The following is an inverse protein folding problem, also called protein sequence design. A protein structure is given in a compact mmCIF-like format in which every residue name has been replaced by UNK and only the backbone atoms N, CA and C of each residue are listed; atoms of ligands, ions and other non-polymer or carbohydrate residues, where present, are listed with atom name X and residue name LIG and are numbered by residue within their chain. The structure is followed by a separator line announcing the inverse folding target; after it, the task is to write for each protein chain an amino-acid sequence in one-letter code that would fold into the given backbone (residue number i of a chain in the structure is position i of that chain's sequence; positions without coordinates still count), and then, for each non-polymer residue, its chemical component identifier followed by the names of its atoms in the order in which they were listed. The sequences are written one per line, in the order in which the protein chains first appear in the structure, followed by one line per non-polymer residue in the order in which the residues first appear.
data_IF_220922064620
#
_entry.id   IF_220922064620
#
_cell.length_a   1.000
_cell.length_b   1.000
_cell.length_c   1.000
_cell.angle_alpha   90.00
_cell.angle_beta   90.00
_cell.angle_gamma   90.00
#
_symmetry.space_group_name_H-M   'P 1'
#
loop_
_entity.id
_entity.type
_entity.pdbx_description
1 polymer ?
#
# COMPACT_ATOMS: atom_id res chain seq x y z
N UNK A 1 7.30 5.65 29.65
CA UNK A 1 6.57 6.99 30.02
C UNK A 1 7.19 7.63 29.53
N UNK A 2 8.56 8.78 29.16
CA UNK A 2 9.13 9.42 28.75
C UNK A 2 8.25 10.43 27.32
N UNK A 3 7.05 9.15 26.63
CA UNK A 3 6.90 9.92 25.43
C UNK A 3 5.45 10.16 25.37
N UNK A 4 4.76 10.64 26.45
CA UNK A 4 3.70 10.80 26.62
C UNK A 4 3.62 12.27 26.95
N UNK A 5 4.95 12.90 27.47
CA UNK A 5 5.40 14.34 27.53
C UNK A 5 5.14 15.44 26.22
N UNK A 6 5.75 14.83 25.55
CA UNK A 6 6.20 15.43 24.16
C UNK A 6 4.70 15.65 23.55
N UNK A 7 3.94 14.73 23.57
CA UNK A 7 2.30 14.95 22.42
C UNK A 7 1.75 15.89 23.93
N UNK A 8 1.86 16.08 24.83
CA UNK A 8 1.06 17.13 26.03
C UNK A 8 1.52 18.32 25.47
N UNK A 9 3.08 18.39 25.07
CA UNK A 9 3.42 19.84 24.84
C UNK A 9 2.67 20.61 23.52
N UNK A 10 2.68 19.73 22.54
CA UNK A 10 2.40 20.32 21.23
C UNK A 10 0.45 20.46 21.39
N UNK A 11 -0.43 19.85 21.73
CA UNK A 11 -1.79 20.51 21.92
C UNK A 11 -1.54 21.41 23.25
N UNK A 12 -0.79 21.01 24.62
CA UNK A 12 -0.53 22.86 24.96
C UNK A 12 0.14 23.68 24.26
N UNK A 13 0.54 23.94 23.35
CA UNK A 13 0.92 24.72 22.30
C UNK A 13 -0.18 25.72 21.60
N UNK A 14 -1.00 24.65 21.17
CA UNK A 14 -1.97 24.94 20.34
C UNK A 14 -2.92 25.64 20.97
N UNK A 15 -3.67 24.96 22.26
CA UNK A 15 -4.51 25.30 22.99
C UNK A 15 -3.64 26.70 23.87
N UNK A 16 -2.69 27.02 24.08
CA UNK A 16 -2.01 28.25 24.41
C UNK A 16 -1.98 28.75 23.51
N UNK A 17 -1.84 28.99 22.50
CA UNK A 17 -2.00 29.73 21.62
C UNK A 17 -3.55 30.45 21.08
N UNK A 18 -4.58 29.50 21.27
CA UNK A 18 -5.89 29.36 20.83
C UNK A 18 -6.63 30.51 21.96
N UNK A 19 -6.07 29.98 23.38
CA UNK A 19 -6.50 30.86 24.38
C UNK A 19 -5.95 32.25 24.20
N UNK A 20 -4.64 32.31 24.30
CA UNK A 20 -3.85 33.86 24.28
C UNK A 20 -4.44 34.45 23.11
N UNK A 21 -4.42 33.97 21.67
CA UNK A 21 -5.61 34.93 21.09
C UNK A 21 -7.12 35.24 21.32
N UNK A 22 -8.21 33.85 22.30
CA UNK A 22 -9.31 34.25 22.89
C UNK A 22 -9.52 35.38 23.98
N UNK A 23 -7.87 35.67 24.73
CA UNK A 23 -7.79 36.39 25.95
C UNK A 23 -7.38 37.96 24.91
N UNK A 24 -6.46 38.03 24.04
CA UNK A 24 -6.70 39.20 23.30
C UNK A 24 -7.75 40.01 22.42
N UNK A 25 -8.44 38.99 22.02
CA UNK A 25 -9.96 39.12 21.59
C UNK A 25 -11.05 39.82 22.56
N UNK A 26 -10.55 38.83 23.56
CA UNK A 26 -12.32 39.83 24.43
C UNK A 26 -11.22 40.49 25.65
N UNK A 27 -9.73 41.21 25.75
CA UNK A 27 -9.97 41.77 26.29
C UNK A 27 -9.81 43.04 25.38
N UNK A 28 -9.35 42.87 24.20
CA UNK A 28 -9.45 44.12 23.34
C UNK A 28 -10.92 44.25 22.92
N UNK A 29 -12.16 43.61 22.64
CA UNK A 29 -13.37 43.74 22.51
C UNK A 29 -13.64 44.80 23.85
N UNK A 30 -13.14 44.56 25.53
CA UNK A 30 -13.62 45.16 26.65
C UNK A 30 -13.24 46.41 26.78
N UNK A 31 -11.95 46.67 26.25
CA UNK A 31 -11.28 48.04 25.99
C UNK A 31 -12.50 48.34 25.03
N UNK A 32 -12.73 48.02 23.79
CA UNK A 32 -13.61 48.90 23.15
C UNK A 32 -14.65 49.32 23.32
N UNK A 33 -15.42 48.31 24.56
CA UNK A 33 -16.66 48.74 24.75
C UNK A 33 -16.39 49.57 25.67
N UNK A 34 -15.55 49.39 27.34
CA UNK A 34 -15.31 50.66 28.08
C UNK A 34 -15.05 52.19 27.62
N UNK A 35 -14.14 52.54 25.97
CA UNK A 35 -13.84 53.20 25.76
C UNK A 35 -15.10 53.70 24.49
N UNK A 36 -16.33 53.56 24.12
CA UNK A 36 -17.47 53.10 23.34
C UNK A 36 -17.46 54.79 22.59
N UNK A 37 -17.53 55.44 23.70
CA UNK A 37 -17.80 57.01 23.43
C UNK A 37 -16.52 57.55 23.31
N UNK A 38 -15.25 57.32 22.30
CA UNK A 38 -14.00 57.84 21.52
C UNK A 38 -14.24 57.53 20.26
N UNK A 39 -14.55 58.61 19.57
CA UNK A 39 -14.88 58.45 18.02
C UNK A 39 -13.29 57.76 17.52
N UNK A 40 -12.55 57.95 17.69
CA UNK A 40 -11.28 57.57 17.82
C UNK A 40 -10.89 55.79 17.70
N UNK A 41 -11.44 55.47 18.61
CA UNK A 41 -11.41 54.30 19.00
C UNK A 41 -11.96 53.11 18.42
N UNK A 42 -13.06 53.43 17.86
CA UNK A 42 -13.35 52.57 16.46
C UNK A 42 -12.55 51.74 15.39
N UNK A 43 -11.61 52.79 15.03
CA UNK A 43 -10.30 52.44 13.92
C UNK A 43 -9.26 51.66 14.58
N UNK A 44 -8.77 52.09 15.88
CA UNK A 44 -7.53 51.44 16.43
C UNK A 44 -7.61 50.80 16.86
N UNK A 45 -9.00 49.85 17.91
CA UNK A 45 -8.92 48.69 18.25
C UNK A 45 -9.51 47.52 17.63
N UNK A 46 -10.61 47.74 17.07
CA UNK A 46 -11.30 46.67 16.06
C UNK A 46 -10.39 46.53 15.15
N UNK A 47 -9.40 47.13 14.21
CA UNK A 47 -8.45 46.14 13.38
C UNK A 47 -7.77 45.46 13.72
N UNK A 48 -6.93 45.88 15.14
CA UNK A 48 -5.92 45.14 15.37
C UNK A 48 -6.74 43.56 15.72
N UNK A 49 -7.75 43.01 16.40
CA UNK A 49 -8.77 42.23 16.98
C UNK A 49 -8.84 41.68 16.02
N UNK A 50 -9.34 42.30 14.39
CA UNK A 50 -9.95 41.69 13.48
C UNK A 50 -8.55 40.95 12.57
N UNK A 51 -7.49 41.68 12.69
CA UNK A 51 -6.21 41.07 12.18
C UNK A 51 -5.98 40.06 13.00
N UNK A 52 -5.86 39.70 14.22
CA UNK A 52 -5.60 38.61 15.38
C UNK A 52 -6.69 37.64 14.68
N UNK A 53 -8.14 37.64 14.90
CA UNK A 53 -8.69 36.71 14.31
C UNK A 53 -8.38 35.64 12.77
N UNK A 54 -8.00 37.11 11.69
CA UNK A 54 -7.71 36.69 10.35
C UNK A 54 -6.17 35.94 10.62
N UNK A 55 -5.22 36.14 11.50
CA UNK A 55 -3.90 35.48 11.51
C UNK A 55 -4.08 34.21 12.05
N UNK A 56 -4.64 34.05 13.36
CA UNK A 56 -5.64 32.86 13.99
C UNK A 56 -5.72 32.04 12.82
N UNK A 57 -7.41 32.04 12.11
CA UNK A 57 -7.82 31.34 11.12
C UNK A 57 -6.84 31.45 9.95
N UNK A 58 -5.44 31.97 9.67
CA UNK A 58 -4.60 31.60 8.34
C UNK A 58 -3.66 30.20 9.02
N UNK A 59 -3.73 30.62 10.42
CA UNK A 59 -2.51 29.41 11.26
C UNK A 59 -2.91 28.28 11.29
N UNK A 60 -4.43 28.25 11.51
CA UNK A 60 -5.45 27.43 11.67
C UNK A 60 -5.41 26.36 10.04
N UNK A 61 -5.87 27.12 9.15
CA UNK A 61 -5.96 27.17 7.84
C UNK A 61 -4.31 26.14 7.13
N UNK A 62 -3.59 26.82 7.43
CA UNK A 62 -2.08 26.86 6.80
C UNK A 62 -1.30 25.54 7.90
N UNK A 63 -1.68 25.32 8.88
CA UNK A 63 -1.48 24.38 9.73
C UNK A 63 -2.63 22.65 9.10
N UNK A 64 -3.67 22.91 8.94
CA UNK A 64 -4.71 21.92 7.84
C UNK A 64 -3.84 21.38 6.70
N UNK A 65 -2.66 21.10 6.41
CA UNK A 65 -1.78 20.49 5.22
C UNK A 65 -2.53 19.08 5.15
N UNK A 66 -2.65 18.92 4.34
CA UNK A 66 -2.91 17.50 3.81
C UNK A 66 -1.41 17.05 3.47
N UNK A 67 -1.33 15.78 4.54
CA UNK A 67 -0.17 14.86 4.30
C UNK A 67 -0.73 13.59 3.53
N UNK A 68 0.44 13.66 2.36
CA UNK A 68 0.30 12.53 1.18
C UNK A 68 1.50 11.74 1.32
N UNK A 69 1.23 9.86 1.59
CA UNK A 69 2.37 9.36 1.40
C UNK A 69 2.03 8.94 -0.02
N UNK A 70 3.13 8.58 -0.60
CA UNK A 70 3.28 8.36 -2.13
C UNK A 70 4.60 7.05 -2.41
N UNK A 71 4.34 5.97 -2.93
CA UNK A 71 5.57 5.43 -2.79
C UNK A 71 4.91 4.87 -4.40
N UNK A 72 6.07 4.69 -5.66
CA UNK A 72 5.70 3.98 -6.72
C UNK A 72 7.06 2.84 -6.83
N UNK A 73 6.97 1.86 -7.69
CA UNK A 73 7.72 1.47 -8.30
C UNK A 73 7.54 0.13 -9.15
N UNK A 74 8.18 -0.84 -9.55
CA UNK A 74 7.81 -1.67 -10.59
C UNK A 74 7.78 -3.09 -10.17
N UNK A 75 7.22 -3.90 -10.71
CA UNK A 75 7.32 -4.86 -10.27
C UNK A 75 7.07 -5.98 -11.71
N UNK A 76 7.91 -7.33 -11.72
CA UNK A 76 7.66 -7.99 -13.07
C UNK A 76 7.21 -9.38 -12.27
N UNK A 77 6.57 -9.79 -13.72
CA UNK A 77 6.00 -11.33 -13.55
C UNK A 77 7.28 -12.31 -14.62
N UNK A 78 8.01 -13.21 -14.73
CA UNK A 78 8.48 -14.14 -15.76
C UNK A 78 7.58 -15.22 -15.50
N UNK A 79 7.02 -15.49 -16.50
CA UNK A 79 6.56 -17.01 -17.22
C UNK A 79 6.35 -17.18 -18.53
N UNK A 80 6.64 -18.68 -18.93
CA UNK A 80 6.91 -19.28 -19.40
C UNK A 80 5.77 -19.33 -20.63
N UNK A 81 6.46 -19.05 -21.87
CA UNK A 81 5.78 -18.54 -23.08
C UNK A 81 4.67 -19.93 -23.98
N UNK A 82 4.95 -20.62 -23.59
CA UNK A 82 4.57 -22.16 -23.83
C UNK A 82 3.25 -22.57 -23.10
N UNK A 83 3.33 -22.29 -22.24
CA UNK A 83 2.12 -22.95 -21.05
C UNK A 83 1.81 -21.76 -20.53
N UNK A 84 2.28 -20.53 -19.86
CA UNK A 84 1.87 -19.23 -19.42
C UNK A 84 2.39 -19.44 -17.91
N UNK A 85 3.01 -20.60 -17.56
CA UNK A 85 3.16 -20.93 -16.24
C UNK A 85 4.20 -20.22 -15.83
N UNK A 86 4.15 -19.43 -14.33
CA UNK A 86 5.29 -18.73 -13.51
C UNK A 86 6.61 -19.69 -13.84
N UNK A 87 7.72 -18.85 -13.91
CA UNK A 87 9.05 -19.23 -13.88
C UNK A 87 9.30 -20.38 -12.36
N UNK A 88 8.67 -20.17 -11.30
CA UNK A 88 8.93 -20.65 -10.06
C UNK A 88 8.19 -22.21 -10.15
N UNK A 89 7.59 -22.45 -11.39
CA UNK A 89 6.81 -23.86 -11.51
C UNK A 89 8.51 -24.74 -12.58
N UNK A 90 8.93 -24.14 -13.33
CA UNK A 90 10.17 -24.50 -14.42
C UNK A 90 11.44 -24.77 -13.73
N UNK A 91 11.82 -23.67 -12.39
CA UNK A 91 12.97 -23.53 -11.58
C UNK A 91 12.78 -23.82 -10.19
N UNK A 92 13.12 -24.96 -9.37
CA UNK A 92 13.31 -24.76 -8.28
C UNK A 92 14.03 -24.20 -7.46
N UNK A 93 14.97 -23.74 -8.26
CA UNK A 93 16.25 -23.02 -7.85
C UNK A 93 15.77 -21.47 -7.89
N UNK A 94 14.76 -20.88 -8.54
CA UNK A 94 14.01 -19.67 -8.17
C UNK A 94 14.08 -19.14 -7.23
N UNK A 95 13.88 -20.06 -5.82
CA UNK A 95 13.71 -19.60 -4.44
C UNK A 95 15.31 -18.93 -4.07
N UNK A 96 16.38 -19.38 -4.27
CA UNK A 96 17.42 -19.67 -3.89
C UNK A 96 18.35 -18.24 -4.12
N UNK A 97 17.88 -18.14 -5.96
CA UNK A 97 18.30 -16.59 -6.45
C UNK A 97 17.66 -15.44 -6.97
N UNK A 98 15.83 -15.54 -6.53
CA UNK A 98 15.48 -14.36 -6.46
C UNK A 98 14.24 -14.45 -6.09
N UNK A 99 14.17 -15.20 -4.94
CA UNK A 99 13.06 -15.56 -4.58
C UNK A 99 11.35 -16.35 -5.01
N UNK A 100 10.34 -17.06 -4.35
CA UNK A 100 9.24 -17.32 -5.45
C UNK A 100 8.61 -15.97 -5.55
N UNK A 101 7.94 -15.87 -6.80
CA UNK A 101 6.79 -14.78 -7.22
C UNK A 101 5.58 -15.38 -6.38
N UNK A 102 5.29 -16.45 -6.65
CA UNK A 102 3.80 -16.99 -6.21
C UNK A 102 4.42 -17.86 -5.05
N UNK A 103 3.67 -18.11 -3.73
CA UNK A 103 3.92 -19.11 -2.82
C UNK A 103 3.13 -20.17 -3.46
N UNK A 104 3.05 -21.28 -2.69
CA UNK A 104 2.83 -22.72 -3.66
C UNK A 104 1.61 -23.13 -4.06
N UNK A 105 0.33 -22.49 -2.53
CA UNK A 105 -1.26 -22.12 -3.06
C UNK A 105 -1.62 -21.46 -4.34
N UNK A 106 -0.55 -20.27 -4.48
CA UNK A 106 -1.41 -19.43 -5.43
C UNK A 106 -0.49 -19.48 -6.73
N UNK A 107 0.54 -20.35 -6.79
CA UNK A 107 1.25 -20.88 -7.75
C UNK A 107 0.27 -22.29 -8.40
N UNK A 108 -0.53 -23.08 -7.33
CA UNK A 108 -1.22 -24.31 -8.31
C UNK A 108 -2.37 -23.64 -8.42
N UNK A 109 -2.99 -22.62 -8.04
CA UNK A 109 -4.37 -21.55 -8.51
C UNK A 109 -4.02 -21.41 -9.68
N UNK A 110 -2.59 -20.23 -10.11
CA UNK A 110 -3.07 -20.16 -11.36
C UNK A 110 -2.62 -21.00 -12.47
N UNK A 111 -1.38 -22.24 -12.38
CA UNK A 111 -2.10 -23.73 -12.93
C UNK A 111 -3.52 -23.36 -13.45
N UNK A 112 -4.34 -24.23 -12.43
CA UNK A 112 -5.77 -24.14 -12.83
C UNK A 112 -6.23 -23.02 -13.20
N UNK A 113 -5.82 -21.85 -13.27
CA UNK A 113 -6.96 -20.58 -14.24
C UNK A 113 -6.10 -20.86 -15.74
N UNK A 114 -4.86 -21.12 -15.92
CA UNK A 114 -4.49 -21.20 -17.32
C UNK A 114 -4.80 -22.25 -18.25
N UNK A 115 -4.97 -23.38 -17.28
CA UNK A 115 -6.21 -24.64 -18.28
C UNK A 115 -7.56 -24.52 -18.13
N UNK A 116 -8.13 -23.94 -17.41
CA UNK A 116 -9.09 -23.56 -17.81
C UNK A 116 -9.52 -22.72 -18.45
N UNK A 117 -9.02 -21.59 -18.90
CA UNK A 117 -9.45 -20.32 -19.73
C UNK A 117 -9.31 -20.85 -21.27
N UNK A 118 -10.43 -20.62 -21.63
CA UNK A 118 -10.17 -21.10 -23.45
C UNK A 118 -9.30 -20.60 -24.73
N UNK A 119 -9.35 -18.71 -23.88
CA UNK A 119 -8.46 -18.15 -24.56
C UNK A 119 -7.25 -18.13 -24.62
N UNK A 120 -6.09 -18.57 -23.81
CA UNK A 120 -5.22 -19.43 -23.70
C UNK A 120 -4.84 -20.35 -24.69
N UNK A 121 -5.37 -21.03 -24.78
CA UNK A 121 -6.16 -22.03 -25.68
C UNK A 121 -5.88 -22.21 -27.45
N UNK A 122 -6.80 -21.07 -27.90
CA UNK A 122 -6.98 -20.46 -29.06
C UNK A 122 -6.54 -19.16 -29.50
N UNK A 123 -5.32 -18.63 -28.65
CA UNK A 123 -4.33 -17.36 -29.28
C UNK A 123 -3.26 -17.88 -29.58
N UNK A 124 -2.68 -16.74 -31.14
CA UNK A 124 -1.97 -17.47 -31.74
C UNK A 124 -0.57 -16.68 -30.78
N UNK A 125 0.33 -18.20 -30.84
CA UNK A 125 1.89 -17.12 -29.56
C UNK A 125 2.16 -15.87 -29.43
N UNK A 126 2.51 -14.85 -30.30
CA UNK A 126 2.70 -13.51 -29.97
C UNK A 126 1.83 -12.42 -28.96
N UNK A 127 -0.06 -13.33 -29.22
CA UNK A 127 -0.68 -12.45 -28.62
C UNK A 127 -0.88 -12.78 -27.17
N UNK A 128 -0.69 -14.25 -26.93
CA UNK A 128 -0.66 -15.09 -25.47
C UNK A 128 -0.47 -14.21 -24.49
N UNK A 129 1.04 -13.18 -24.62
CA UNK A 129 1.68 -12.75 -23.43
C UNK A 129 0.75 -11.78 -23.07
N UNK A 130 0.31 -10.92 -23.72
CA UNK A 130 -0.43 -9.63 -23.37
C UNK A 130 -1.78 -10.27 -22.85
N UNK A 131 -2.34 -10.88 -23.01
CA UNK A 131 -3.73 -11.87 -22.45
C UNK A 131 -3.43 -12.10 -21.15
N UNK A 132 -2.15 -12.85 -20.70
CA UNK A 132 -1.28 -13.53 -19.73
C UNK A 132 -1.02 -11.96 -19.01
N UNK A 133 -0.79 -11.37 -19.04
CA UNK A 133 -0.66 -10.09 -18.43
C UNK A 133 -1.47 -9.85 -18.00
N UNK A 134 -2.73 -9.05 -18.04
CA UNK A 134 -3.95 -9.50 -17.64
C UNK A 134 -4.60 -10.57 -16.60
N UNK A 135 -4.07 -11.75 -16.20
CA UNK A 135 -3.94 -12.42 -15.41
C UNK A 135 -3.19 -12.31 -14.41
N UNK A 136 -2.26 -12.24 -14.76
CA UNK A 136 -1.03 -11.73 -14.01
C UNK A 136 -1.13 -10.39 -13.28
N UNK A 137 -1.57 -9.39 -13.49
CA UNK A 137 -2.15 -8.85 -12.85
C UNK A 137 -3.26 -8.70 -11.93
N UNK A 138 -4.17 -9.87 -12.06
CA UNK A 138 -5.13 -10.02 -11.20
C UNK A 138 -4.58 -10.78 -10.05
N UNK A 139 -3.60 -11.63 -10.55
CA UNK A 139 -3.06 -12.22 -9.65
C UNK A 139 -1.71 -11.77 -8.74
N UNK A 140 -1.20 -10.90 -9.17
CA UNK A 140 -0.08 -9.61 -8.46
C UNK A 140 -1.12 -8.85 -7.17
N UNK A 141 -2.38 -8.72 -7.40
CA UNK A 141 -2.88 -7.78 -6.62
C UNK A 141 -3.68 -9.06 -5.56
N UNK A 142 -4.21 -10.31 -6.16
CA UNK A 142 -4.30 -11.02 -5.57
C UNK A 142 -3.15 -11.43 -4.37
N UNK A 143 -2.29 -11.88 -4.75
CA UNK A 143 -1.10 -11.98 -3.74
C UNK A 143 -0.69 -10.98 -2.76
N UNK A 144 -1.13 -10.03 -3.12
CA UNK A 144 -0.81 -8.37 -2.00
C UNK A 144 -2.12 -8.94 -0.93
N UNK A 145 -3.39 -9.02 -1.42
CA UNK A 145 -4.21 -8.79 -0.30
C UNK A 145 -4.70 -10.49 0.43
N UNK A 146 -3.74 -11.84 -0.06
CA UNK A 146 -3.61 -13.03 0.75
C UNK A 146 -2.53 -12.59 1.47
N UNK A 147 -1.56 -11.64 1.24
CA UNK A 147 -0.94 -11.31 2.15
C UNK A 147 -1.21 -10.40 3.37
N UNK A 148 -1.44 -9.33 3.03
CA UNK A 148 -2.47 -8.64 4.00
C UNK A 148 -3.49 -9.30 5.11
N UNK A 149 -4.49 -10.19 4.55
CA UNK A 149 -4.92 -10.96 5.34
C UNK A 149 -4.46 -11.77 6.59
N UNK A 150 -2.88 -12.23 5.97
CA UNK A 150 -1.88 -12.58 7.32
C UNK A 150 -1.28 -11.52 7.69
N UNK A 151 -0.38 -10.93 7.56
CA UNK A 151 0.00 -9.64 8.55
C UNK A 151 -1.02 -9.48 9.11
N UNK A 152 -1.99 -9.14 8.95
CA UNK A 152 -3.18 -8.17 9.85
C UNK A 152 -3.73 -9.40 10.45
N UNK A 153 -3.90 -10.47 10.18
CA UNK A 153 -4.83 -11.83 11.12
C UNK A 153 -5.30 -10.96 12.38
N UNK A 154 -4.39 -10.58 13.08
CA UNK A 154 -4.42 -10.33 14.69
C UNK A 154 -4.46 -8.71 15.19
N UNK A 155 -3.74 -8.41 14.55
CA UNK A 155 -3.41 -7.08 14.70
C UNK A 155 -3.39 -6.42 13.40
N UNK A 156 -3.56 -4.84 13.84
CA UNK A 156 -3.55 -3.68 12.99
C UNK A 156 -2.48 -3.33 12.56
N UNK A 157 -2.50 -2.21 14.27
CA UNK A 157 -0.85 -1.67 14.77
C UNK A 157 0.53 -2.64 14.79
N UNK A 158 0.89 -3.37 13.74
CA UNK A 158 1.82 -4.14 13.28
C UNK A 158 3.52 -3.79 13.09
N UNK A 159 4.72 -4.29 13.23
CA UNK A 159 6.23 -3.36 12.57
C UNK A 159 5.49 -5.41 11.76
N UNK A 160 6.01 -5.05 11.10
CA UNK A 160 6.38 -6.56 9.75
C UNK A 160 7.87 -6.33 9.81
N UNK A 161 8.83 -7.47 10.18
CA UNK A 161 10.12 -7.33 9.16
C UNK A 161 10.61 -8.94 8.92
N UNK A 162 10.69 -8.43 7.68
CA UNK A 162 10.60 -9.39 6.49
C UNK A 162 11.95 -9.63 5.80
N UNK A 163 12.38 -10.97 6.33
CA UNK A 163 14.27 -11.31 6.11
C UNK A 163 14.26 -12.52 5.11
N UNK A 164 14.76 -12.80 4.50
CA UNK A 164 15.12 -14.10 3.72
C UNK A 164 16.31 -14.51 4.75
N UNK A 165 15.81 -16.00 4.87
CA UNK A 165 16.79 -17.30 5.26
C UNK A 165 16.91 -18.37 4.85
N UNK A 166 17.87 -18.11 3.97
CA UNK A 166 18.00 -19.93 3.17
C UNK A 166 16.89 -19.33 2.11
N UNK A 167 16.17 -20.41 1.58
CA UNK A 167 15.59 -20.55 0.78
C UNK A 167 14.30 -19.88 0.84
N UNK A 168 13.96 -19.16 1.89
CA UNK A 168 12.19 -18.93 2.79
C UNK A 168 12.95 -17.28 3.15
N UNK A 169 11.48 -16.69 3.05
CA UNK A 169 10.96 -15.68 3.49
C UNK A 169 10.65 -15.84 4.76
N UNK A 170 11.15 -15.51 5.92
CA UNK A 170 10.71 -14.96 7.36
C UNK A 170 10.08 -14.05 7.46
N UNK A 171 8.91 -14.01 7.95
CA UNK A 171 8.06 -12.59 8.30
C UNK A 171 7.77 -12.35 9.63
N UNK A 172 8.42 -11.55 10.35
CA UNK A 172 8.22 -11.96 12.25
C UNK A 172 6.96 -10.35 11.81
N UNK A 173 5.90 -10.62 12.49
CA UNK A 173 4.63 -9.70 12.63
C UNK A 173 4.40 -9.60 14.16
N UNK A 174 5.49 -8.13 14.52
CA UNK A 174 5.52 -8.24 16.07
C UNK A 174 4.09 -6.89 16.38
N UNK A 175 3.59 -7.29 17.55
CA UNK A 175 1.94 -5.79 17.72
C UNK A 175 3.03 -5.07 18.44
N UNK A 176 2.63 -3.66 17.69
CA UNK A 176 3.11 -2.38 18.60
C UNK A 176 2.58 -1.90 20.06
N UNK A 177 0.82 -2.44 20.13
CA UNK A 177 0.38 -1.98 20.78
C UNK A 177 -0.76 -3.17 20.67
N UNK A 178 -1.19 -4.22 22.18
CA UNK A 178 -2.43 -4.81 21.97
C UNK A 178 -4.01 -3.15 21.86
N UNK A 179 -4.38 -3.52 20.80
CA UNK A 179 -5.63 -2.64 20.76
C UNK A 179 -7.14 -3.42 21.06
N UNK A 180 -8.03 -2.99 21.60
CA UNK A 180 -9.10 -3.33 21.63
C UNK A 180 -10.11 -3.01 20.98
N UNK A 181 -9.84 -1.65 20.76
CA UNK A 181 -10.80 -1.00 19.36
C UNK A 181 -10.06 -0.96 18.10
N UNK A 182 -10.53 -2.31 17.10
CA UNK A 182 -10.08 -2.81 15.67
C UNK A 182 -11.18 -2.89 15.17
N UNK A 183 -11.04 -3.02 13.61
CA UNK A 183 -12.51 -3.64 13.02
C UNK A 183 -11.38 -5.17 12.36
N UNK A 184 -12.74 -5.47 11.91
CA UNK A 184 -12.44 -6.86 11.12
C UNK A 184 -13.18 -6.51 10.23
N UNK A 185 -12.13 -6.88 8.43
CA UNK A 185 -12.67 -7.25 7.22
C UNK A 185 -12.93 -8.80 7.51
N UNK A 186 -14.18 -9.41 7.32
CA UNK A 186 -14.71 -11.07 6.73
C UNK A 186 -14.08 -10.97 5.33
N UNK A 187 -12.90 -12.46 4.77
CA UNK A 187 -12.45 -12.08 3.51
C UNK A 187 -14.15 -12.43 2.57
N UNK A 188 -15.04 -13.27 2.92
CA UNK A 188 -16.09 -13.55 1.93
C UNK A 188 -16.84 -12.08 1.70
N UNK A 189 -17.07 -11.81 3.33
CA UNK A 189 -17.29 -10.35 3.08
C UNK A 189 -16.96 -9.01 1.94
N UNK A 190 -15.65 -9.19 2.29
CA UNK A 190 -14.67 -7.87 1.46
C UNK A 190 -14.96 -8.46 0.18
N UNK A 191 -14.46 -9.75 -0.23
CA UNK A 191 -14.91 -10.38 -1.75
C UNK A 191 -16.26 -9.86 -2.14
N UNK A 192 -17.71 -10.12 -1.66
CA UNK A 192 -18.62 -10.02 -2.09
C UNK A 192 -19.18 -8.53 -2.38
N UNK A 193 -18.60 -7.58 -0.96
CA UNK A 193 -19.32 -6.25 -1.46
C UNK A 193 -18.03 -5.29 -1.97
N UNK A 194 -17.28 -6.26 -2.52
CA UNK A 194 -16.05 -4.82 -2.67
C UNK A 194 -16.28 -5.40 -4.82
N UNK A 195 -16.89 -6.36 -5.02
CA UNK A 195 -16.48 -7.00 -6.71
C UNK A 195 -18.21 -6.84 -7.10
N UNK A 196 -18.18 -5.92 -8.57
CA UNK A 196 -18.90 -6.24 -9.32
C UNK A 196 -18.58 -7.32 -10.15
N UNK A 197 -19.67 -8.06 -10.93
CA UNK A 197 -20.06 -9.06 -10.89
C UNK A 197 -18.58 -9.96 -12.03
N UNK A 198 -17.41 -9.64 -12.22
CA UNK A 198 -15.76 -9.30 -12.94
C UNK A 198 -15.63 -10.90 -13.03
N UNK A 199 -14.41 -10.88 -13.57
CA UNK A 199 -13.32 -12.22 -14.28
C UNK A 199 -12.94 -12.36 -12.60
N UNK A 200 -12.00 -11.27 -12.06
CA UNK A 200 -11.64 -11.08 -10.78
C UNK A 200 -12.30 -11.71 -9.32
N UNK A 201 -13.48 -11.38 -9.42
CA UNK A 201 -14.88 -11.98 -8.69
C UNK A 201 -14.28 -13.30 -8.79
N UNK A 202 -14.89 -14.16 -9.93
CA UNK A 202 -14.55 -15.61 -10.49
C UNK A 202 -13.05 -16.00 -9.48
N UNK A 203 -12.18 -15.22 -10.29
CA UNK A 203 -10.74 -15.79 -9.57
C UNK A 203 -10.74 -15.72 -8.05
N UNK A 204 -11.46 -14.51 -7.06
CA UNK A 204 -11.29 -14.58 -6.02
C UNK A 204 -12.52 -15.76 -5.38
N UNK A 205 -13.52 -16.42 -5.68
CA UNK A 205 -14.35 -17.06 -5.21
C UNK A 205 -14.00 -18.76 -5.48
N UNK A 206 -12.65 -18.57 -6.71
CA UNK A 206 -12.55 -20.25 -6.92
C UNK A 206 -10.96 -20.53 -6.15
N UNK A 207 -10.46 -19.46 -4.99
CA UNK A 207 -9.23 -19.81 -4.23
C UNK A 207 -10.13 -20.76 -3.12
N UNK A 208 -8.86 -21.86 -2.97
CA UNK A 208 -9.31 -22.95 -1.84
C UNK A 208 -9.18 -22.22 -0.09
N UNK A 209 -10.29 -22.14 0.37
CA UNK A 209 -10.15 -21.20 1.79
C UNK A 209 -9.10 -22.25 2.93
N UNK A 210 -8.77 -23.30 2.36
CA UNK A 210 -8.08 -24.00 3.42
C UNK A 210 -6.88 -23.18 3.81
N UNK A 211 -6.17 -22.16 2.93
CA UNK A 211 -5.47 -21.58 3.21
C UNK A 211 -5.01 -19.82 4.03
N UNK A 212 -6.42 -19.23 4.06
CA UNK A 212 -6.71 -18.49 4.33
C UNK A 212 -6.96 -17.56 5.55
N UNK A 213 -6.41 -16.78 6.18
CA UNK A 213 -7.10 -16.34 7.56
C UNK A 213 -8.91 -16.00 7.28
N UNK A 214 -9.37 -16.03 7.58
CA UNK A 214 -10.56 -15.97 7.72
C UNK A 214 -11.42 -14.48 7.79
N UNK A 215 -10.23 -13.42 8.41
CA UNK A 215 -10.37 -12.33 8.56
C UNK A 215 -9.02 -11.21 8.47
N UNK A 216 -9.10 -10.51 8.24
CA UNK A 216 -8.07 -9.19 8.47
C UNK A 216 -8.34 -8.09 9.77
N UNK A 217 -7.58 -7.50 10.80
CA UNK A 217 -7.25 -7.01 11.61
C UNK A 217 -7.71 -5.71 11.09
N UNK A 218 -8.04 -4.69 10.49
CA UNK A 218 -7.94 -2.91 10.42
C UNK A 218 -8.42 -2.21 11.35
N UNK A 219 -7.85 -0.57 11.24
CA UNK A 219 -7.78 0.39 11.59
C UNK A 219 -9.66 0.61 12.15
N UNK A 220 -10.12 0.54 13.03
CA UNK A 220 -11.74 0.87 13.38
C UNK A 220 -12.80 1.74 12.39
N UNK A 221 -13.51 1.41 11.73
CA UNK A 221 -14.49 2.13 10.83
C UNK A 221 -13.85 1.76 9.15
N UNK A 222 -12.47 0.84 9.38
CA UNK A 222 -12.29 0.98 7.93
C UNK A 222 -13.44 0.24 6.82
N UNK A 223 -13.09 0.38 5.85
CA UNK A 223 -14.03 -0.16 4.52
C UNK A 223 -12.96 -0.65 3.56
N UNK A 224 -12.88 -2.07 2.57
CA UNK A 224 -11.99 -2.07 2.03
C UNK A 224 -13.20 -2.25 0.77
N UNK A 225 -12.60 -1.68 -0.31
CA UNK A 225 -12.98 -2.29 -1.56
C UNK A 225 -12.10 -2.66 -3.07
N UNK A 226 -12.04 -3.41 -3.46
CA UNK A 226 -11.35 -3.64 -5.16
C UNK A 226 -12.09 -3.28 -6.37
N UNK A 227 -11.21 -2.34 -7.01
CA UNK A 227 -11.28 -1.90 -8.34
C UNK A 227 -10.62 -2.11 -9.69
N UNK A 228 -11.42 -2.68 -10.50
CA UNK A 228 -11.21 -3.84 -11.29
C UNK A 228 -11.62 -2.63 -13.13
N UNK A 229 -10.35 -2.11 -13.29
CA UNK A 229 -10.82 -1.66 -14.89
C UNK A 229 -9.83 -2.18 -15.83
N UNK A 230 -10.38 -2.24 -16.86
CA UNK A 230 -9.86 -2.82 -18.08
C UNK A 230 -8.03 -2.50 -18.02
N UNK A 231 -7.08 -1.25 -17.67
CA UNK A 231 -5.84 -0.77 -17.74
C UNK A 231 -5.42 -0.67 -16.31
N UNK A 232 -6.40 -1.49 -15.08
CA UNK A 232 -5.49 -1.27 -13.49
C UNK A 232 -6.58 -2.22 -12.83
N UNK A 233 -5.87 -2.33 -11.38
CA UNK A 233 -6.28 -3.03 -10.70
C UNK A 233 -5.95 -2.06 -9.27
N UNK A 234 -6.96 -1.62 -8.77
CA UNK A 234 -6.76 -1.38 -7.23
C UNK A 234 -7.55 -1.14 -6.28
N UNK A 235 -6.63 -1.54 -5.35
CA UNK A 235 -7.11 -2.01 -3.54
C UNK A 235 -7.59 -0.49 -3.32
N UNK A 236 -8.47 -0.32 -2.40
CA UNK A 236 -8.67 0.63 -1.73
C UNK A 236 -9.18 0.46 0.09
N UNK A 237 -8.86 0.89 0.53
CA UNK A 237 -9.08 1.18 2.47
C UNK A 237 -9.22 2.31 2.79
N UNK A 238 -10.46 2.78 3.18
CA UNK A 238 -10.61 4.04 3.54
C UNK A 238 -11.00 3.78 5.01
N UNK A 239 -10.98 4.51 5.69
CA UNK A 239 -11.25 4.82 7.35
C UNK A 239 -11.46 6.35 7.54
N UNK A 240 -11.76 7.06 8.74
CA UNK A 240 -11.84 8.21 9.35
C UNK A 240 -10.73 8.97 8.90
N UNK A 241 -9.30 8.85 9.31
CA UNK A 241 -8.12 9.27 8.78
C UNK A 241 -7.72 9.44 8.04
N UNK A 242 -7.25 7.88 7.16
CA UNK A 242 -7.06 7.94 6.07
C UNK A 242 -7.51 7.27 4.70
N UNK A 243 -7.53 7.47 3.63
CA UNK A 243 -7.69 6.87 2.62
C UNK A 243 -6.18 6.25 1.86
N UNK A 244 -6.39 4.56 1.64
CA UNK A 244 -4.84 4.21 1.21
C UNK A 244 -5.35 3.78 -0.21
N UNK A 245 -4.73 3.69 -1.30
CA UNK A 245 -5.24 2.81 -2.52
C UNK A 245 -3.69 2.56 -3.09
N UNK A 246 -3.66 1.30 -3.46
CA UNK A 246 -2.51 0.70 -4.29
C UNK A 246 -3.69 0.16 -5.82
N UNK A 247 -2.94 0.58 -6.67
CA UNK A 247 -2.70 0.46 -8.10
C UNK A 247 -1.91 -0.30 -8.61
N UNK A 248 -2.37 -1.64 -9.42
CA UNK A 248 -1.20 -2.08 -10.40
C UNK A 248 -1.45 -1.57 -11.46
N UNK A 249 -0.86 -1.64 -12.68
CA UNK A 249 -0.70 -1.07 -13.79
C UNK A 249 0.14 -2.05 -14.50
N UNK A 250 -1.03 -2.83 -16.16
CA UNK A 250 0.14 -3.24 -16.86
C UNK A 250 1.03 -1.99 -17.47
N UNK A 251 2.66 -2.27 -18.19
CA UNK A 251 3.13 -1.82 -18.92
C UNK A 251 3.66 -2.25 -20.20
N UNK A 252 3.54 -3.36 -20.29
CA UNK A 252 3.93 -4.05 -21.25
C UNK A 252 5.13 -4.85 -20.91
N UNK A 253 5.55 -6.24 -22.01
CA UNK A 253 6.43 -7.28 -21.41
C UNK A 253 7.44 -7.24 -22.91
N UNK A 254 8.39 -7.96 -22.71
CA UNK A 254 9.60 -8.48 -23.20
C UNK A 254 9.66 -10.24 -23.34
N UNK A 255 10.29 -10.59 -24.03
CA UNK A 255 10.58 -11.95 -24.18
C UNK A 255 12.15 -12.27 -23.56
N UNK A 256 12.32 -13.21 -22.73
CA UNK A 256 13.22 -13.07 -22.02
C UNK A 256 13.31 -12.53 -20.24
N UNK A 257 14.25 -13.46 -19.64
CA UNK A 257 14.19 -13.24 -17.84
C UNK A 257 15.29 -11.64 -17.78
N UNK A 258 16.49 -11.30 -18.67
CA UNK A 258 17.02 -10.04 -18.66
C UNK A 258 18.32 -10.53 -17.71
N UNK A 259 18.52 -9.35 -16.78
CA UNK A 259 19.74 -9.79 -15.63
C UNK A 259 19.48 -10.76 -14.90
N UNK A 260 18.44 -11.06 -14.92
CA UNK A 260 17.91 -12.28 -13.75
C UNK A 260 18.34 -13.68 -14.20
N UNK A 261 18.84 -13.71 -16.09
CA UNK A 261 19.00 -14.96 -16.22
C UNK A 261 20.60 -15.30 -15.75
N UNK A 262 21.27 -14.79 -15.45
CA UNK A 262 22.62 -14.99 -14.66
C UNK A 262 22.50 -15.56 -13.20
N UNK A 263 21.61 -15.34 -12.57
CA UNK A 263 21.00 -15.96 -11.46
C UNK A 263 20.78 -17.48 -11.50
N UNK A 264 20.00 -17.50 -12.59
CA UNK A 264 19.38 -18.55 -13.08
C UNK A 264 20.11 -19.96 -13.66
N UNK A 265 21.41 -19.35 -13.91
CA UNK A 265 22.47 -19.65 -15.06
C UNK A 265 22.02 -19.98 -15.85
N UNK A 266 20.80 -19.24 -16.76
CA UNK A 266 20.12 -19.75 -17.93
C UNK A 266 20.36 -18.92 -19.37
N UNK A 267 21.25 -20.13 -20.25
CA UNK A 267 21.58 -19.12 -21.78
C UNK A 267 20.52 -18.82 -22.53
N UNK A 268 21.30 -17.95 -23.42
CA UNK A 268 20.19 -17.13 -24.12
C UNK A 268 19.21 -17.97 -24.14
N UNK A 269 19.09 -18.75 -25.15
CA UNK A 269 17.80 -19.71 -25.53
C UNK A 269 17.04 -20.25 -24.84
N UNK A 270 16.76 -20.42 -23.14
CA UNK A 270 16.43 -20.97 -22.06
C UNK A 270 15.49 -19.50 -21.58
N UNK A 271 16.23 -18.40 -21.49
CA UNK A 271 16.44 -17.33 -20.97
C UNK A 271 15.04 -16.86 -22.06
N UNK A 272 14.74 -16.93 -23.34
CA UNK A 272 13.67 -16.76 -24.56
C UNK A 272 12.87 -17.47 -24.59
N UNK A 273 12.59 -18.55 -23.60
CA UNK A 273 11.07 -19.50 -23.36
C UNK A 273 10.59 -18.34 -21.95
N UNK A 274 11.30 -17.52 -21.89
CA UNK A 274 10.35 -16.81 -20.73
C UNK A 274 9.53 -15.62 -21.58
N UNK A 275 8.70 -15.36 -20.58
CA UNK A 275 7.95 -13.90 -20.80
C UNK A 275 8.29 -12.82 -19.52
N UNK A 276 8.91 -11.72 -19.76
CA UNK A 276 8.95 -10.60 -18.36
C UNK A 276 7.57 -9.59 -18.62
N UNK A 277 6.10 -9.54 -17.76
CA UNK A 277 5.62 -8.91 -17.35
C UNK A 277 5.74 -7.75 -16.85
N UNK A 278 5.75 -6.29 -16.96
CA UNK A 278 6.01 -5.44 -16.19
C UNK A 278 4.50 -5.12 -16.46
N UNK A 279 4.84 -4.36 -14.24
CA UNK A 279 3.74 -3.51 -13.34
C UNK A 279 4.20 -2.85 -13.08
N UNK A 280 3.49 -1.77 -13.33
CA UNK A 280 3.67 -0.26 -12.38
C UNK A 280 2.92 -0.39 -10.99
N UNK A 281 3.66 -0.33 -9.86
CA UNK A 281 2.71 -0.34 -8.63
C UNK A 281 2.94 0.76 -8.10
N UNK A 282 1.67 1.41 -7.92
CA UNK A 282 1.55 2.83 -7.21
C UNK A 282 0.64 2.75 -6.06
N UNK A 283 1.20 3.11 -4.73
CA UNK A 283 0.57 3.25 -3.14
C UNK A 283 0.57 4.66 -2.73
N UNK A 284 -0.53 5.27 -2.71
CA UNK A 284 -1.27 6.31 -2.35
C UNK A 284 -1.91 6.57 -0.73
N UNK A 285 -1.13 7.34 -0.34
CA UNK A 285 -2.26 7.50 1.23
C UNK A 285 -2.64 8.91 1.15
N UNK A 286 -3.65 9.31 1.53
CA UNK A 286 -4.35 10.23 1.60
C UNK A 286 -4.72 10.25 3.22
N UNK A 287 -4.43 11.76 4.00
CA UNK A 287 -4.83 11.71 5.37
C UNK A 287 -5.80 13.33 5.29
N UNK A 288 -6.61 12.60 6.37
CA UNK A 288 -7.50 13.62 6.17
C UNK A 288 -7.06 15.00 7.13
N UNK A 289 -7.23 16.05 6.49
CA UNK A 289 -6.74 17.21 6.95
C UNK A 289 -7.41 17.69 8.49
N UNK A 290 -8.57 17.61 8.80
CA UNK A 290 -9.29 17.86 9.80
C UNK A 290 -9.06 16.66 11.47
N UNK A 291 -8.15 16.13 10.84
CA UNK A 291 -7.58 14.88 11.86
C UNK A 291 -5.93 14.89 12.08
N UNK A 292 -5.28 15.77 11.32
CA UNK A 292 -3.81 15.83 11.39
C UNK A 292 -3.41 16.09 12.93
N UNK A 293 -4.03 16.88 13.46
CA UNK A 293 -3.50 16.96 14.91
C UNK A 293 -4.33 15.53 16.16
N UNK A 294 -5.01 14.43 15.45
CA UNK A 294 -5.28 13.89 16.43
C UNK A 294 -4.62 12.76 17.02
N UNK A 295 -4.74 12.37 18.51
CA UNK A 295 -3.28 11.55 19.10
C UNK A 295 -3.01 9.88 18.92
N UNK A 296 -3.97 9.59 17.97
CA UNK A 296 -4.01 8.58 17.22
C UNK A 296 -3.47 8.58 15.77
N UNK A 297 -3.25 9.94 15.08
CA UNK A 297 -2.78 9.54 13.53
C UNK A 297 -1.19 9.18 13.38
N UNK A 298 -0.24 8.95 14.46
CA UNK A 298 1.11 8.63 14.29
C UNK A 298 0.98 6.90 14.22
N UNK A 299 -0.24 6.17 14.40
CA UNK A 299 -0.63 4.90 14.22
C UNK A 299 -0.99 4.88 12.84
N UNK A 300 -1.96 5.12 12.61
CA UNK A 300 -2.38 5.09 11.17
C UNK A 300 -1.17 6.15 10.08
N UNK A 301 -0.38 6.50 10.59
CA UNK A 301 0.79 6.50 9.84
C UNK A 301 1.78 5.73 9.68
N UNK A 302 2.06 4.98 10.79
CA UNK A 302 2.99 3.33 10.59
C UNK A 302 2.19 2.48 10.15
N UNK A 303 0.93 2.59 10.16
CA UNK A 303 0.50 1.39 9.45
C UNK A 303 0.30 1.34 8.17
N UNK A 304 -0.15 2.57 7.77
CA UNK A 304 0.63 2.92 5.94
C UNK A 304 1.85 2.38 5.51
N UNK A 305 2.71 3.28 6.20
CA UNK A 305 4.09 3.43 6.21
C UNK A 305 4.39 1.68 5.81
N UNK A 306 4.22 0.64 6.94
CA UNK A 306 4.46 -0.60 7.76
C UNK A 306 3.62 -2.03 6.15
N UNK A 307 2.41 -0.85 5.65
CA UNK A 307 1.70 -1.76 4.97
C UNK A 307 2.64 -1.18 3.35
N UNK A 308 3.09 -0.03 3.31
CA UNK A 308 3.79 0.42 1.91
C UNK A 308 5.07 -0.53 1.59
N UNK A 309 5.36 -0.34 2.77
CA UNK A 309 6.78 -1.24 2.92
C UNK A 309 6.57 -2.38 2.76
N UNK A 310 6.21 -3.37 3.51
CA UNK A 310 5.43 -4.56 2.64
C UNK A 310 4.95 -4.97 1.52
N UNK A 311 4.04 -4.07 0.68
CA UNK A 311 3.69 -3.86 -0.61
C UNK A 311 4.71 -4.11 -1.24
N UNK A 312 6.33 -2.88 -0.89
CA UNK A 312 6.99 -2.87 -2.21
C UNK A 312 8.25 -4.26 -1.91
N UNK A 313 8.47 -4.87 -0.65
CA UNK A 313 9.30 -5.86 -0.36
C UNK A 313 8.48 -7.11 -0.94
N UNK A 314 7.27 -7.13 -1.16
CA UNK A 314 6.18 -8.41 -1.81
C UNK A 314 6.08 -8.69 -3.07
N UNK A 315 6.30 -7.67 -3.59
CA UNK A 315 6.05 -7.50 -4.92
C UNK A 315 6.94 -6.85 -6.21
N UNK A 316 8.26 -5.65 -5.36
CA UNK A 316 8.64 -4.92 -6.12
C UNK A 316 10.30 -5.40 -6.68
N UNK A 317 10.68 -5.40 -7.62
CA UNK A 317 11.84 -6.01 -8.44
C UNK A 317 13.11 -5.56 -7.78
N UNK A 318 13.34 -4.35 -6.72
CA UNK A 318 14.48 -3.71 -6.83
C UNK A 318 15.19 -4.62 -6.09
N UNK A 319 15.10 -5.09 -5.18
CA UNK A 319 16.06 -5.93 -4.28
C UNK A 319 16.68 -7.12 -5.10
N UNK A 320 15.32 -7.50 -5.84
CA UNK A 320 15.55 -8.81 -6.56
C UNK A 320 16.75 -8.26 -7.98
N UNK A 321 16.40 -7.77 -8.93
CA UNK A 321 17.65 -7.00 -9.27
C UNK A 321 18.87 -6.34 -9.11
N UNK A 322 18.83 -5.87 -8.03
CA UNK A 322 20.50 -5.59 -6.96
C UNK A 322 21.13 -6.82 -7.00
N UNK A 323 20.55 -7.93 -6.53
CA UNK A 323 21.05 -8.92 -6.43
C UNK A 323 21.63 -9.57 -7.79
N UNK A 324 20.44 -9.59 -9.14
CA UNK A 324 20.97 -9.88 -10.01
C UNK A 324 22.06 -9.20 -10.92
N UNK A 325 22.32 -8.35 -10.48
CA UNK A 325 23.27 -7.20 -10.83
C UNK A 325 25.25 -7.95 -10.63
N UNK A 326 24.85 -7.82 -9.21
CA UNK A 326 25.94 -8.25 -7.57
C UNK A 326 26.15 -9.31 -8.54
N UNK A 327 25.58 -10.21 -8.56
CA UNK A 327 26.24 -11.61 -8.89
C UNK A 327 26.52 -11.48 -10.16
N UNK A 328 25.92 -11.12 -11.08
CA UNK A 328 26.35 -11.14 -12.64
C UNK A 328 28.15 -10.55 -12.68
N UNK A 329 28.17 -8.95 -11.85
CA UNK A 329 29.20 -8.28 -11.79
C UNK A 329 30.28 -9.46 -10.97
N UNK A 330 30.09 -10.27 -10.05
CA UNK A 330 30.96 -10.85 -9.67
C UNK A 330 31.38 -12.10 -10.06
N UNK A 331 30.80 -12.74 -11.46
CA UNK A 331 30.89 -13.94 -12.18
C UNK A 331 31.50 -13.48 -13.17
N UNK A 332 31.70 -12.54 -13.66
CA UNK A 332 32.18 -11.36 -14.92
C UNK A 332 34.01 -11.02 -14.52
N UNK A 333 33.95 -11.24 -13.20
CA UNK A 333 35.22 -10.78 -12.57
C UNK A 333 36.45 -12.29 -12.87
N UNK A 334 35.93 -13.79 -12.92
CA UNK A 334 36.52 -15.00 -13.07
C UNK A 334 36.27 -15.56 -14.54
#
# INVERSE_FOLDING_TARGET
MHRCKSLFWRYADMALSILIVTILVVVGAYMAYENRGLPEMKSRVILPVVLGIIGAFFTVLYSLKSEKVELQFNSTVYFHRSDLLVLDEHDKRSALYGGEQFGPSLRSYVAGCVERDERFHQSKSDKRGEEAGQLYCDMVLLKLIDRFFWAYADWWDVRITSQRLGDGVMSIVSPVRPDPDSASLAWERFVTESLDKDRFSSLLIGLPKQHWPEKMTVPPKTKGRVVVSPYDRRLVLTNPFVEVSITIRPKGGAIGVGDFAWLLGYDKKKSEEFWSELFDVSCNADFRKMRYGHPEMPRYRRWVETMFEEVQYQVGDTERIQRARDYRDLTRGV
#
